data_IF_044636179815
#
_entry.id   IF_044636179815
#
_cell.length_a   1.000
_cell.length_b   1.000
_cell.length_c   1.000
_cell.angle_alpha   90.00
_cell.angle_beta   90.00
_cell.angle_gamma   90.00
#
_symmetry.space_group_name_H-M   'P 1'
#
loop_
_entity.id
_entity.type
_entity.pdbx_description
1 polymer ?
#
# COMPACT_ATOMS: atom_id res chain seq x y z
N UNK A 1 5.42 4.32 -8.02
CA UNK A 1 5.27 5.32 -7.27
C UNK A 1 5.95 6.05 -7.80
N UNK A 2 6.96 6.72 -7.88
CA UNK A 2 8.37 7.49 -8.02
C UNK A 2 8.13 7.68 -9.91
N UNK A 3 7.38 6.60 -10.77
CA UNK A 3 7.08 6.42 -12.01
C UNK A 3 6.25 7.53 -12.33
N UNK A 4 5.32 7.69 -11.49
CA UNK A 4 4.42 8.89 -11.82
C UNK A 4 4.98 10.68 -11.87
N UNK A 5 6.14 10.59 -11.06
CA UNK A 5 6.99 12.11 -11.26
C UNK A 5 6.74 12.19 -12.41
N UNK A 6 6.61 13.58 -13.25
CA UNK A 6 6.86 14.18 -14.76
C UNK A 6 5.19 14.18 -15.38
N UNK A 7 4.19 13.69 -14.79
CA UNK A 7 3.40 13.39 -15.10
C UNK A 7 2.04 14.33 -14.73
N UNK A 8 2.61 15.56 -13.98
CA UNK A 8 1.78 17.10 -13.61
C UNK A 8 0.76 16.40 -12.64
N UNK A 9 1.66 15.13 -11.68
CA UNK A 9 1.08 14.95 -10.04
C UNK A 9 1.41 16.30 -9.24
N UNK A 10 0.83 15.83 -8.15
CA UNK A 10 1.89 16.22 -6.60
C UNK A 10 2.98 15.87 -6.19
N UNK A 11 3.22 14.40 -6.82
CA UNK A 11 4.61 14.67 -6.69
C UNK A 11 5.64 15.12 -7.12
N UNK A 12 5.34 15.98 -8.41
CA UNK A 12 6.29 17.35 -9.23
C UNK A 12 6.65 18.03 -8.49
N UNK A 13 5.17 18.70 -7.06
CA UNK A 13 5.69 19.33 -6.69
C UNK A 13 6.58 19.21 -4.93
N UNK A 14 6.08 17.67 -4.86
CA UNK A 14 6.70 17.42 -3.29
C UNK A 14 8.35 16.80 -3.31
N UNK A 15 8.70 16.50 -4.65
CA UNK A 15 10.23 15.84 -5.39
C UNK A 15 10.61 16.53 -6.11
N UNK A 16 11.82 17.00 -6.04
CA UNK A 16 12.53 17.87 -7.22
C UNK A 16 12.97 17.15 -8.09
N UNK A 17 13.22 15.78 -8.09
CA UNK A 17 13.40 14.76 -8.95
C UNK A 17 12.49 13.43 -8.79
N UNK A 18 12.73 12.79 -10.12
CA UNK A 18 11.75 11.06 -9.66
C UNK A 18 12.64 10.29 -9.15
N UNK A 19 13.81 10.36 -8.89
CA UNK A 19 15.04 9.52 -8.01
C UNK A 19 14.78 10.34 -6.13
N UNK A 20 14.73 11.51 -6.31
CA UNK A 20 13.91 12.10 -4.83
C UNK A 20 12.86 11.19 -4.27
N UNK A 21 11.82 10.87 -5.13
CA UNK A 21 10.31 10.31 -5.18
C UNK A 21 10.94 9.01 -5.07
N UNK A 22 11.79 8.38 -5.77
CA UNK A 22 12.57 6.93 -5.35
C UNK A 22 12.65 6.51 -3.95
N UNK A 23 13.74 7.44 -3.84
CA UNK A 23 14.13 7.39 -2.28
C UNK A 23 13.70 7.77 -1.23
N UNK A 24 12.10 8.36 -1.44
CA UNK A 24 10.97 8.34 -0.34
C UNK A 24 10.13 7.21 -0.40
N UNK A 25 10.21 6.06 -1.21
CA UNK A 25 9.00 5.02 -1.38
C UNK A 25 9.52 3.99 -0.39
N UNK A 26 7.94 3.32 0.52
CA UNK A 26 8.48 3.33 1.59
C UNK A 26 9.40 1.62 1.48
N UNK A 27 9.59 0.72 0.64
CA UNK A 27 10.44 -0.57 0.47
C UNK A 27 11.90 0.02 0.72
N UNK A 28 12.10 0.95 0.56
CA UNK A 28 13.66 1.59 0.73
C UNK A 28 14.09 1.90 2.86
N UNK A 29 12.55 1.84 3.33
CA UNK A 29 13.25 2.16 4.60
C UNK A 29 12.34 1.14 5.56
N UNK A 30 12.54 0.37 5.04
CA UNK A 30 11.66 -1.43 6.08
C UNK A 30 12.31 -1.87 6.90
N UNK A 31 12.50 -2.04 7.83
CA UNK A 31 13.13 -2.20 8.91
C UNK A 31 12.88 -3.25 9.60
N UNK A 32 14.12 -4.41 9.27
CA UNK A 32 13.56 -5.83 9.61
C UNK A 32 12.97 -6.45 10.87
N UNK A 33 13.36 -5.41 11.98
CA UNK A 33 13.25 -5.97 13.04
C UNK A 33 12.04 -5.21 13.84
N UNK A 34 11.84 -3.90 13.28
CA UNK A 34 10.65 -3.00 13.70
C UNK A 34 9.83 -2.95 12.30
N UNK A 35 8.88 -3.42 12.52
CA UNK A 35 7.74 -3.39 11.53
C UNK A 35 6.48 -3.79 12.32
N UNK A 36 5.06 -2.93 11.36
CA UNK A 36 3.86 -3.10 11.98
C UNK A 36 3.48 -4.65 12.28
N UNK A 37 3.59 -4.88 13.28
CA UNK A 37 3.18 -6.62 13.65
C UNK A 37 1.77 -7.19 12.93
N UNK A 38 1.01 -5.90 13.07
CA UNK A 38 -0.36 -6.14 11.93
C UNK A 38 -0.13 -5.22 10.64
N UNK A 39 0.07 -6.18 9.73
CA UNK A 39 -0.69 -5.49 7.99
C UNK A 39 -1.33 -5.88 7.61
N UNK A 40 -2.40 -5.15 6.49
CA UNK A 40 -3.37 -5.27 5.64
C UNK A 40 -3.39 -4.13 4.29
N UNK A 41 -2.89 -4.82 3.44
CA UNK A 41 -2.70 -4.25 2.59
C UNK A 41 -3.99 -4.57 1.42
N UNK A 42 -4.99 -3.56 0.55
CA UNK A 42 -5.70 -3.63 -0.35
C UNK A 42 -5.72 -2.38 -1.74
N UNK A 43 -5.63 -3.64 -2.37
CA UNK A 43 -5.80 -2.35 -4.08
C UNK A 43 -6.69 -3.16 -4.63
N UNK A 44 -7.36 -2.08 -6.16
CA UNK A 44 -8.36 -2.59 -6.74
C UNK A 44 -7.26 -3.14 -7.89
N UNK A 45 -7.31 -4.44 -8.30
CA UNK A 45 -6.10 -4.64 -9.63
C UNK A 45 -6.61 -3.66 -10.81
N UNK A 46 -8.09 -2.87 -11.08
CA UNK A 46 -7.84 -1.84 -11.97
C UNK A 46 -7.14 -0.31 -11.46
N UNK A 47 -7.37 -0.47 -10.17
CA UNK A 47 -6.15 0.71 -9.88
C UNK A 47 -5.02 1.06 -10.13
N UNK A 48 -5.10 1.74 -11.15
CA UNK A 48 -3.69 2.43 -11.97
C UNK A 48 -2.61 2.85 -11.41
N UNK A 49 -3.13 3.97 -10.16
CA UNK A 49 -2.23 4.62 -9.70
C UNK A 49 -1.31 3.67 -8.25
N UNK A 50 -2.03 2.82 -7.73
CA UNK A 50 -1.81 2.01 -6.85
C UNK A 50 -1.20 0.74 -6.78
N UNK A 51 -1.63 0.03 -7.77
CA UNK A 51 -1.37 -1.84 -8.14
C UNK A 51 -0.41 -1.98 -8.48
N UNK A 52 0.82 -1.35 -9.29
CA UNK A 52 2.32 -1.06 -8.99
C UNK A 52 3.44 -1.12 -7.97
N UNK A 53 2.91 -0.01 -7.11
CA UNK A 53 3.17 0.50 -5.75
C UNK A 53 2.87 -0.92 -5.12
N UNK A 54 1.43 -1.23 -4.94
CA UNK A 54 1.27 -2.50 -3.74
C UNK A 54 2.13 -3.93 -4.05
N UNK A 55 1.99 -3.81 -5.49
CA UNK A 55 2.58 -5.37 -5.66
C UNK A 55 4.10 -5.40 -5.50
N UNK A 56 4.69 -4.21 -5.85
CA UNK A 56 6.26 -3.73 -5.53
C UNK A 56 6.50 -4.03 -3.72
N UNK A 57 5.73 -3.68 -3.08
CA UNK A 57 5.91 -3.72 -1.95
C UNK A 57 5.75 -5.40 -1.15
N UNK A 58 4.46 -5.78 -1.69
CA UNK A 58 3.88 -6.87 -1.43
C UNK A 58 5.36 -8.25 -1.68
N UNK A 59 6.04 -7.85 -2.91
CA UNK A 59 7.37 -8.33 -3.41
C UNK A 59 8.42 -8.06 -2.25
N UNK A 60 8.71 -7.53 -1.63
CA UNK A 60 9.53 -6.91 -0.37
C UNK A 60 9.19 -7.70 0.37
N UNK A 61 8.05 -7.17 1.13
CA UNK A 61 7.64 -7.73 2.41
C UNK A 61 7.71 -9.56 2.52
N UNK A 62 7.52 -10.09 1.21
CA UNK A 62 7.68 -11.41 1.68
C UNK A 62 8.65 -11.64 1.17
N UNK A 63 9.64 -11.38 0.67
CA UNK A 63 11.18 -11.76 0.56
C UNK A 63 11.74 -10.92 1.47
N UNK A 64 11.40 -10.47 2.52
CA UNK A 64 12.52 -10.21 3.58
C UNK A 64 11.61 -11.12 4.91
N UNK A 65 10.73 -12.13 4.65
CA UNK A 65 9.88 -12.94 5.32
C UNK A 65 8.85 -11.79 6.75
N UNK A 66 8.44 -10.38 6.12
CA UNK A 66 7.57 -9.78 7.26
C UNK A 66 6.68 -9.76 6.83
N UNK A 67 5.23 -10.25 7.33
CA UNK A 67 3.94 -11.49 7.02
C UNK A 67 2.67 -9.48 6.66
N UNK A 68 1.77 -10.31 6.46
CA UNK A 68 0.84 -9.25 6.27
C UNK A 68 -0.43 -9.69 5.31
N UNK A 69 -1.13 -9.07 5.08
CA UNK A 69 -2.57 -9.88 4.68
C UNK A 69 -2.69 -8.89 3.76
N UNK A 70 -3.40 -9.11 2.82
CA UNK A 70 -3.46 -8.36 1.64
C UNK A 70 -4.94 -9.30 0.51
N UNK A 71 -5.26 -8.27 -0.22
CA UNK A 71 -6.55 -8.62 -1.01
C UNK A 71 -6.14 -7.48 -2.76
N UNK A 72 -5.49 -8.00 -3.62
CA UNK A 72 -5.61 -7.32 -4.76
C UNK A 72 -6.37 -8.21 -5.88
N UNK A 73 -6.80 -9.01 -5.36
CA UNK A 73 -7.80 -9.13 -6.50
C UNK A 73 -9.64 -8.67 -6.60
N UNK A 74 -10.21 -8.42 -5.64
CA UNK A 74 -11.51 -7.78 -5.93
C UNK A 74 -11.49 -6.42 -6.29
N UNK A 75 -12.10 -6.36 -6.99
CA UNK A 75 -12.48 -5.05 -8.43
C UNK A 75 -13.94 -4.52 -7.90
N UNK A 76 -13.91 -3.19 -7.89
CA UNK A 76 -15.08 -2.56 -8.21
C UNK A 76 -14.80 -1.13 -8.84
N UNK A 77 -14.34 -1.86 -9.68
CA UNK A 77 -13.86 0.13 -10.75
C UNK A 77 -12.57 0.39 -10.46
N UNK A 78 -11.69 0.14 -9.68
CA UNK A 78 -10.27 1.01 -9.70
C UNK A 78 -10.49 2.09 -8.13
N UNK A 79 -9.80 2.67 -8.25
CA UNK A 79 -9.46 4.05 -7.58
C UNK A 79 -10.92 4.31 -7.06
N UNK A 80 -11.56 4.18 -5.94
CA UNK A 80 -12.93 5.12 -5.88
C UNK A 80 -13.94 4.90 -4.73
N UNK A 81 -15.13 5.36 -4.11
CA UNK A 81 -15.61 4.99 -3.32
C UNK A 81 -16.40 4.02 -3.24
N UNK A 82 -16.93 3.22 -4.58
CA UNK A 82 -17.32 1.98 -4.68
C UNK A 82 -16.23 0.84 -3.69
N UNK A 83 -15.03 0.95 -4.39
CA UNK A 83 -13.75 0.31 -4.00
C UNK A 83 -13.83 0.51 -2.59
N UNK A 84 -13.73 1.41 -1.70
CA UNK A 84 -13.18 1.78 -0.53
C UNK A 84 -14.39 1.38 0.37
N UNK A 85 -15.84 1.64 -0.09
CA UNK A 85 -16.93 1.08 0.50
C UNK A 85 -17.10 -0.55 1.16
N UNK A 86 -16.76 -1.49 -0.63
CA UNK A 86 -16.46 -2.74 -0.46
C UNK A 86 -15.88 -3.15 0.19
N UNK A 87 -14.41 -2.60 0.30
CA UNK A 87 -13.39 -2.93 1.57
C UNK A 87 -13.71 -2.59 2.93
N UNK A 88 -14.46 -1.44 3.28
CA UNK A 88 -14.75 -1.32 4.29
C UNK A 88 -14.83 -1.98 5.79
N UNK A 89 -16.10 -3.43 5.24
CA UNK A 89 -16.38 -4.12 6.34
C UNK A 89 -14.47 -5.06 6.70
N UNK A 90 -13.65 -5.54 5.55
CA UNK A 90 -12.64 -6.04 6.04
C UNK A 90 -11.52 -5.26 6.66
N UNK A 91 -11.57 -4.12 6.42
CA UNK A 91 -10.72 -2.65 6.70
C UNK A 91 -10.86 -3.00 8.54
N UNK A 92 -12.27 -2.69 8.54
CA UNK A 92 -12.69 -2.29 10.11
C UNK A 92 -12.72 -3.57 10.50
N UNK A 93 -12.81 -4.40 10.47
CA UNK A 93 -12.73 -6.24 10.79
C UNK A 93 -11.62 -6.34 11.24
N UNK A 94 -10.35 -5.99 10.10
CA UNK A 94 -9.24 -6.07 10.66
C UNK A 94 -8.57 -5.73 12.02
N UNK A 95 -8.87 -4.20 12.09
CA UNK A 95 -8.53 -3.80 13.04
C UNK A 95 -9.33 -3.89 14.47
N UNK A 96 -10.39 -3.89 14.40
CA UNK A 96 -11.01 -4.27 15.85
C UNK A 96 -10.34 -5.93 16.28
N UNK A 97 -10.00 -6.82 15.02
CA UNK A 97 -9.89 -7.95 15.68
C UNK A 97 -8.77 -7.98 16.17
N UNK A 98 -7.64 -7.38 15.68
CA UNK A 98 -6.42 -7.19 15.53
C UNK A 98 -5.65 -6.15 17.14
N UNK A 99 -6.56 -5.37 17.04
CA UNK A 99 -6.75 -3.80 18.16
C UNK A 99 -7.15 -4.95 19.47
N UNK A 100 -8.30 -6.07 19.56
CA UNK A 100 -8.96 -7.04 20.41
C UNK A 100 -7.62 -7.53 20.79
N UNK A 101 -6.41 -8.20 20.24
CA UNK A 101 -5.28 -9.40 20.96
C UNK A 101 -4.11 -8.43 21.51
N UNK A 102 -3.94 -7.13 21.71
CA UNK A 102 -3.00 -6.59 22.24
C UNK A 102 -3.84 -5.89 23.73
N UNK A 103 -5.03 -6.01 24.02
CA UNK A 103 -5.80 -5.59 25.12
C UNK A 103 -6.07 -6.95 26.07
#
# INVERSE_FOLDING_TARGET
FETWHGHGTTLDDIFPTREAARQATVILHLHPLNWPKHQLLLCDPQDNYCRDGVHTLMSKLSSTGIPFDSDTETTHGGFGWAYANQMAPRAVGFLAARLSLEL
#
